data_IF_618148559168
#
_entry.id   IF_618148559168
#
_cell.length_a   1.000
_cell.length_b   1.000
_cell.length_c   1.000
_cell.angle_alpha   90.00
_cell.angle_beta   90.00
_cell.angle_gamma   90.00
#
_symmetry.space_group_name_H-M   'P 1'
#
loop_
_entity.id
_entity.type
_entity.pdbx_description
1 polymer ?
#
# COMPACT_ATOMS: atom_id res chain seq x y z
N UNK A 1 8.02 7.62 -4.69
CA UNK A 1 7.29 7.10 -4.02
C UNK A 1 8.02 6.71 -2.70
N UNK A 2 6.89 6.53 -1.92
CA UNK A 2 7.09 6.29 -0.40
C UNK A 2 7.21 4.69 -0.12
N UNK A 3 8.05 4.12 0.76
CA UNK A 3 8.21 2.76 1.57
C UNK A 3 7.96 2.85 3.14
N UNK A 4 6.72 1.64 3.39
CA UNK A 4 6.84 1.98 4.73
C UNK A 4 7.90 1.09 5.02
N UNK A 5 8.81 1.42 6.23
CA UNK A 5 9.77 0.79 6.73
C UNK A 5 9.26 0.34 8.56
N UNK A 6 9.23 -0.88 9.33
CA UNK A 6 9.32 -1.09 9.93
C UNK A 6 9.75 -2.43 10.29
N UNK A 7 9.28 -3.16 11.54
CA UNK A 7 9.95 -4.08 12.16
C UNK A 7 8.93 -5.36 12.85
N UNK A 8 9.26 -6.56 12.39
CA UNK A 8 8.22 -7.89 12.73
C UNK A 8 7.71 -8.22 13.77
N UNK A 9 8.84 -7.46 14.57
CA UNK A 9 8.60 -7.17 16.21
C UNK A 9 7.34 -6.39 17.12
N UNK A 10 7.29 -5.36 15.88
CA UNK A 10 6.15 -4.21 16.16
C UNK A 10 4.70 -4.20 15.61
N UNK A 11 3.96 -4.95 16.60
CA UNK A 11 2.56 -5.65 15.73
C UNK A 11 2.12 -4.41 14.96
N UNK A 12 1.23 -4.85 14.01
CA UNK A 12 0.43 -3.84 13.46
C UNK A 12 -1.08 -3.83 14.26
N UNK A 13 -2.07 -3.09 14.18
CA UNK A 13 -3.12 -3.02 15.03
C UNK A 13 -4.47 -2.98 13.84
N UNK A 14 -5.26 -4.37 13.45
CA UNK A 14 -6.16 -4.49 12.25
C UNK A 14 -7.28 -3.20 13.27
N UNK A 15 -8.01 -2.80 12.25
CA UNK A 15 -9.04 -1.77 12.88
C UNK A 15 -10.62 -2.70 12.18
N UNK A 16 -10.30 -2.63 10.62
CA UNK A 16 -11.09 -2.75 9.53
C UNK A 16 -10.82 -3.16 8.00
N UNK A 17 -11.61 -3.86 7.83
CA UNK A 17 -11.48 -4.58 6.43
C UNK A 17 -12.83 -4.85 5.27
N UNK A 18 -13.05 -4.73 4.13
CA UNK A 18 -14.09 -5.01 4.00
C UNK A 18 -13.64 -4.85 2.14
N UNK A 19 -14.60 -5.04 1.06
CA UNK A 19 -14.52 -5.33 -0.17
C UNK A 19 -15.54 -3.92 -1.15
N UNK A 20 -14.80 -3.44 -1.60
CA UNK A 20 -15.11 -2.89 -2.52
C UNK A 20 -16.07 -3.55 -4.29
N UNK A 21 -17.17 -3.23 -4.02
CA UNK A 21 -17.42 -3.72 -5.06
C UNK A 21 -18.60 -2.50 -6.28
N UNK A 22 -18.06 -2.08 -7.06
CA UNK A 22 -19.00 -1.23 -7.66
C UNK A 22 -18.79 -1.59 -9.65
N UNK A 23 -20.29 -1.28 -10.09
CA UNK A 23 -20.61 -1.71 -11.44
C UNK A 23 -19.92 -0.71 -12.60
N UNK A 24 -20.06 0.25 -11.83
CA UNK A 24 -19.30 1.57 -13.27
C UNK A 24 -19.19 2.72 -12.29
N UNK A 25 -18.26 3.60 -13.02
CA UNK A 25 -17.89 5.08 -12.74
C UNK A 25 -17.14 5.02 -10.98
N UNK A 26 -16.66 4.22 -10.26
CA UNK A 26 -16.79 4.87 -9.14
C UNK A 26 -14.95 5.86 -9.50
N UNK A 27 -15.19 6.55 -8.43
CA UNK A 27 -14.55 7.62 -7.71
C UNK A 27 -13.97 8.01 -6.91
N UNK A 28 -12.82 7.04 -5.87
CA UNK A 28 -12.63 7.42 -4.33
C UNK A 28 -12.40 8.99 -4.34
N UNK A 29 -13.45 8.84 -2.77
CA UNK A 29 -13.13 10.21 -1.96
C UNK A 29 -11.85 10.90 -2.05
N UNK A 30 -11.81 12.14 -1.64
CA UNK A 30 -10.43 12.70 -0.90
C UNK A 30 -10.54 12.61 0.46
N UNK A 31 -9.31 12.09 0.86
CA UNK A 31 -9.39 11.88 2.54
C UNK A 31 -7.95 12.03 2.51
N UNK A 32 -7.39 12.37 3.93
CA UNK A 32 -6.30 12.68 4.97
C UNK A 32 -6.63 11.44 6.17
N UNK A 33 -6.34 10.67 5.90
CA UNK A 33 -6.55 9.57 7.56
C UNK A 33 -5.60 9.58 8.79
N UNK A 34 -5.83 8.67 9.79
CA UNK A 34 -5.06 8.96 10.78
C UNK A 34 -3.66 7.22 10.92
N UNK A 35 -4.47 6.42 10.02
CA UNK A 35 -4.21 5.42 9.84
C UNK A 35 -3.69 4.63 8.66
N UNK A 36 -3.74 3.35 8.48
CA UNK A 36 -2.77 3.03 6.98
C UNK A 36 -3.96 2.61 6.53
N UNK A 37 -4.04 2.39 5.19
CA UNK A 37 -4.92 1.65 3.94
C UNK A 37 -4.58 1.08 3.30
N UNK A 38 -4.39 -0.37 3.50
CA UNK A 38 -4.04 -1.48 2.09
C UNK A 38 -5.35 -1.69 1.35
N UNK A 39 -4.92 -1.48 0.03
CA UNK A 39 -6.06 -1.61 -1.22
C UNK A 39 -5.22 -2.87 -1.55
N UNK A 40 -6.10 -3.98 -2.10
CA UNK A 40 -5.59 -5.01 -3.19
C UNK A 40 -6.83 -5.21 -4.21
N UNK A 41 -6.21 -4.83 -5.43
CA UNK A 41 -6.98 -4.75 -6.45
C UNK A 41 -7.51 -6.37 -6.98
N UNK A 42 -8.56 -6.40 -7.49
CA UNK A 42 -9.19 -7.56 -7.68
C UNK A 42 -10.13 -7.47 -9.46
N UNK A 43 -10.59 -6.78 -9.52
CA UNK A 43 -11.17 -6.79 -11.24
C UNK A 43 -11.43 -5.10 -10.99
N UNK A 44 -10.63 -4.62 -12.31
CA UNK A 44 -11.13 -3.52 -12.86
C UNK A 44 -9.78 -2.43 -12.35
N UNK A 45 -9.79 -1.17 -12.71
CA UNK A 45 -9.07 -0.41 -12.27
C UNK A 45 -9.28 1.20 -11.75
N UNK A 46 -8.59 0.94 -10.12
CA UNK A 46 -8.80 2.05 -9.93
C UNK A 46 -7.63 3.33 -9.77
N UNK A 47 -8.38 4.48 -10.28
CA UNK A 47 -7.10 5.35 -10.43
C UNK A 47 -7.18 6.32 -9.39
N UNK A 48 -5.91 6.63 -8.21
CA UNK A 48 -6.23 7.18 -6.92
C UNK A 48 -4.67 7.63 -6.73
N UNK A 49 -4.44 9.09 -6.26
CA UNK A 49 -3.15 9.43 -5.91
C UNK A 49 -3.06 9.68 -4.63
N UNK A 50 -2.01 9.88 -4.44
CA UNK A 50 -1.36 10.25 -3.20
C UNK A 50 -0.25 10.97 -3.14
N UNK A 51 0.04 12.37 -2.16
CA UNK A 51 0.32 13.30 -2.40
C UNK A 51 0.71 13.72 -3.74
N UNK A 52 -0.22 13.83 -4.71
CA UNK A 52 -0.73 14.50 -6.07
C UNK A 52 0.37 13.50 -7.21
N UNK A 53 0.66 12.21 -6.45
CA UNK A 53 1.43 11.68 -7.33
C UNK A 53 0.18 10.24 -8.02
N UNK A 54 0.01 10.25 -9.02
CA UNK A 54 -0.96 9.40 -9.78
C UNK A 54 -0.61 7.75 -9.64
N UNK A 55 -1.69 7.02 -9.57
CA UNK A 55 -1.02 5.31 -9.93
C UNK A 55 -2.71 4.94 -10.17
N UNK A 56 -2.82 3.60 -10.57
CA UNK A 56 -3.43 2.66 -10.95
C UNK A 56 -3.46 1.23 -10.32
N UNK A 57 -4.17 1.10 -9.49
CA UNK A 57 -4.43 0.34 -9.07
C UNK A 57 -5.02 -1.02 -10.16
N UNK A 58 -4.83 -1.97 -10.66
CA UNK A 58 -5.10 -3.17 -11.52
C UNK A 58 -5.14 -4.44 -10.27
N UNK A 59 -5.80 -5.48 -10.87
CA UNK A 59 -6.15 -6.71 -10.07
C UNK A 59 -4.21 -7.17 -10.19
N UNK A 60 -4.53 -7.80 -8.97
CA UNK A 60 -2.85 -8.32 -8.13
C UNK A 60 -2.02 -7.71 -8.06
N UNK A 61 -2.64 -6.14 -7.64
CA UNK A 61 -1.97 -5.03 -7.59
C UNK A 61 -1.81 -4.62 -5.72
N UNK A 62 -1.21 -4.26 -5.10
CA UNK A 62 -1.40 -3.28 -3.98
C UNK A 62 -1.36 -1.65 -3.76
N UNK A 63 -2.08 -1.19 -2.76
CA UNK A 63 -1.38 0.32 -3.06
C UNK A 63 -1.87 0.53 -1.34
N UNK A 64 -0.49 1.11 -1.16
CA UNK A 64 -0.51 1.20 0.83
C UNK A 64 -0.58 3.28 0.95
N UNK A 65 -2.00 3.57 1.86
CA UNK A 65 -2.14 4.49 1.60
C UNK A 65 -1.85 4.89 2.96
N UNK A 66 -0.86 6.08 2.95
CA UNK A 66 -0.01 6.94 3.83
C UNK A 66 -0.88 7.72 5.34
N UNK A 67 -0.91 7.34 6.57
CA UNK A 67 -1.60 8.18 7.46
C UNK A 67 -1.04 9.77 7.18
N UNK A 68 -1.42 10.61 7.39
CA UNK A 68 -1.19 12.09 7.57
C UNK A 68 -0.59 12.31 5.76
N UNK A 69 -1.12 11.70 4.71
CA UNK A 69 -0.76 12.15 3.41
C UNK A 69 -2.24 12.06 2.52
N UNK A 70 -2.36 12.56 1.65
CA UNK A 70 -3.73 12.97 1.03
C UNK A 70 -3.66 12.27 -0.44
N UNK A 71 -4.58 11.33 -0.10
CA UNK A 71 -5.19 10.52 -0.79
C UNK A 71 -6.35 10.97 -1.56
N UNK A 72 -6.81 10.53 -3.22
CA UNK A 72 -7.91 11.09 -3.98
C UNK A 72 -8.00 9.73 -4.86
N UNK A 73 -9.63 10.03 -5.93
CA UNK A 73 -9.49 8.99 -6.60
C UNK A 73 -9.23 10.80 -8.09
N UNK A 74 -8.44 10.51 -8.97
CA UNK A 74 -8.10 11.63 -9.63
C UNK A 74 -8.81 11.42 -11.36
N UNK A 75 -9.57 9.85 -11.28
CA UNK A 75 -9.98 9.69 -12.66
C UNK A 75 -11.42 8.55 -12.09
N UNK A 76 -12.38 8.33 -12.85
CA UNK A 76 -13.37 7.61 -12.51
C UNK A 76 -13.04 5.96 -13.09
N UNK A 77 -13.31 5.02 -12.78
CA UNK A 77 -13.07 3.56 -13.41
C UNK A 77 -14.06 3.49 -14.28
N UNK A 78 -14.12 3.04 -15.15
CA UNK A 78 -14.72 2.33 -16.32
C UNK A 78 -15.08 0.77 -15.95
N UNK A 79 -16.18 0.65 -16.10
CA UNK A 79 -16.84 -0.67 -15.95
C UNK A 79 -16.69 -1.16 -14.38
N UNK A 80 -16.47 -2.19 -14.08
CA UNK A 80 -16.79 -3.17 -13.52
C UNK A 80 -15.50 -2.74 -11.65
N UNK A 81 -15.72 -2.22 -10.69
CA UNK A 81 -14.71 -2.42 -10.31
C UNK A 81 -14.37 -2.90 -8.94
N UNK A 82 -13.95 -3.86 -8.26
CA UNK A 82 -13.33 -4.98 -6.67
C UNK A 82 -12.01 -4.30 -6.22
N UNK A 83 -12.35 -4.08 -5.05
CA UNK A 83 -11.01 -4.63 -4.77
C UNK A 83 -11.19 -4.25 -3.23
N UNK A 84 -10.09 -5.01 -2.33
CA UNK A 84 -10.08 -5.39 -1.18
C UNK A 84 -9.32 -4.26 -0.39
N UNK A 85 -10.16 -4.02 0.77
CA UNK A 85 -9.50 -2.65 1.86
C UNK A 85 -9.05 -3.28 3.14
N UNK A 86 -8.09 -2.30 3.80
CA UNK A 86 -7.72 -3.01 5.09
C UNK A 86 -7.64 -1.77 6.16
N UNK A 87 -8.00 -1.13 7.08
CA UNK A 87 -7.52 0.09 7.91
C UNK A 87 -6.47 -0.71 9.12
N UNK A 88 -5.05 0.10 9.15
CA UNK A 88 -4.85 -0.73 10.65
C UNK A 88 -3.73 0.52 10.97
N UNK A 89 -3.37 0.50 11.96
CA UNK A 89 -2.52 1.27 12.89
C UNK A 89 -0.95 0.22 12.96
N UNK A 90 -0.38 1.47 12.85
CA UNK A 90 1.19 0.78 13.21
C UNK A 90 1.38 1.69 14.18
N UNK A 91 2.74 0.93 15.33
CA UNK A 91 3.24 1.82 16.81
C UNK A 91 4.30 3.08 15.72
N UNK A 92 4.52 4.11 16.79
CA UNK A 92 4.80 5.51 16.40
C UNK A 92 6.40 5.28 16.11
N UNK A 93 6.77 4.32 15.92
CA UNK A 93 8.40 4.21 15.80
C UNK A 93 8.56 3.43 14.79
N UNK A 94 7.69 4.07 13.66
CA UNK A 94 7.80 2.84 11.65
C UNK A 94 8.31 4.33 11.47
N UNK A 95 9.27 4.24 9.92
CA UNK A 95 9.40 5.18 8.89
C UNK A 95 8.79 5.27 7.64
N UNK A 96 8.23 6.48 7.42
CA UNK A 96 8.28 6.64 5.67
C UNK A 96 9.62 6.76 4.88
N UNK A 97 9.80 6.06 3.88
CA UNK A 97 11.49 6.41 3.17
C UNK A 97 10.93 6.93 1.87
N UNK A 98 11.69 7.54 0.92
CA UNK A 98 11.68 7.94 0.01
C UNK A 98 12.65 6.68 -0.80
N UNK A 99 12.50 7.25 -1.99
CA UNK A 99 13.95 6.16 -3.02
C UNK A 99 15.31 6.06 -2.36
N UNK A 100 15.33 7.00 -2.26
CA UNK A 100 16.61 7.74 -1.83
C UNK A 100 16.88 6.72 -0.31
N UNK A 101 15.94 6.93 0.16
CA UNK A 101 16.66 6.68 1.67
C UNK A 101 16.27 4.88 1.67
N UNK A 102 15.26 4.36 1.05
CA UNK A 102 15.43 2.77 0.45
C UNK A 102 17.13 2.44 0.00
N UNK A 103 17.31 3.19 -0.82
CA UNK A 103 18.54 2.85 -1.35
C UNK A 103 19.36 2.73 -1.10
N UNK A 104 19.37 4.06 0.36
CA UNK A 104 20.96 3.43 1.20
C UNK A 104 20.66 2.36 2.08
N UNK A 105 19.24 2.23 2.55
CA UNK A 105 19.45 1.03 3.61
C UNK A 105 19.98 -0.28 2.64
N UNK A 106 19.07 -0.03 1.70
CA UNK A 106 19.58 -1.48 0.73
C UNK A 106 20.92 -1.12 1.12
N UNK A 107 21.99 -0.91 0.60
CA UNK A 107 23.31 -0.39 0.49
C UNK A 107 24.08 -0.72 1.80
N UNK A 108 23.21 -0.01 3.10
CA UNK A 108 23.83 -0.70 3.89
C UNK A 108 24.06 -1.85 4.86
N UNK A 109 22.80 -2.41 4.04
CA UNK A 109 22.22 -4.14 4.05
C UNK A 109 23.48 -5.19 3.64
N UNK A 110 24.37 -4.50 2.70
CA UNK A 110 25.61 -5.45 1.30
C UNK A 110 26.76 -4.89 2.56
N UNK A 111 26.80 -4.33 3.29
CA UNK A 111 27.81 -4.09 4.34
C UNK A 111 27.74 -4.78 5.61
N UNK A 112 26.57 -5.07 6.28
CA UNK A 112 26.34 -5.04 7.92
C UNK A 112 25.50 -6.75 7.80
N UNK A 113 24.98 -6.94 6.42
CA UNK A 113 24.02 -7.83 6.76
C UNK A 113 22.69 -7.69 6.74
N UNK A 114 21.86 -8.90 6.59
CA UNK A 114 20.42 -8.27 6.51
C UNK A 114 20.16 -9.02 8.40
N UNK A 115 19.24 -7.58 8.83
CA UNK A 115 18.38 -7.36 10.10
C UNK A 115 16.93 -8.32 9.22
N UNK A 116 16.85 -9.57 10.13
CA UNK A 116 16.24 -10.40 10.04
C UNK A 116 14.31 -10.16 9.96
N UNK A 117 14.50 -9.06 11.30
CA UNK A 117 13.03 -8.29 11.61
C UNK A 117 12.82 -7.23 10.40
N UNK A 118 13.30 -6.84 10.25
CA UNK A 118 13.03 -5.31 9.34
C UNK A 118 12.39 -5.55 7.84
N UNK A 119 11.31 -5.13 7.67
CA UNK A 119 10.84 -5.25 6.37
C UNK A 119 10.37 -3.54 5.82
N UNK A 120 10.31 -3.80 4.55
CA UNK A 120 10.00 -2.77 3.80
C UNK A 120 8.84 -2.85 2.75
N UNK A 121 7.63 -2.00 3.01
CA UNK A 121 6.21 -2.06 2.14
C UNK A 121 6.52 -1.04 0.77
N UNK A 122 6.11 -0.97 0.24
CA UNK A 122 6.34 0.07 -0.68
C UNK A 122 4.90 0.70 -1.31
N UNK A 123 4.60 1.71 -1.31
CA UNK A 123 3.31 2.61 -1.54
C UNK A 123 2.49 1.79 -2.45
N UNK A 124 3.51 1.34 -3.77
CA UNK A 124 2.22 0.30 -4.84
C UNK A 124 3.75 -0.41 -5.58
N UNK A 125 2.53 -1.61 -5.23
CA UNK A 125 3.38 -2.88 -5.84
C UNK A 125 2.65 -3.99 -7.02
N UNK A 126 2.92 -5.24 -6.76
CA UNK A 126 2.42 -6.56 -7.52
C UNK A 126 3.13 -7.32 -6.44
N UNK A 127 1.55 -8.20 -6.32
CA UNK A 127 2.28 -9.65 -5.37
C UNK A 127 2.56 -10.63 -6.25
N UNK A 128 3.31 -11.16 -5.61
CA UNK A 128 4.22 -12.01 -5.96
C UNK A 128 3.31 -13.30 -6.51
N UNK A 129 3.39 -14.36 -7.76
CA UNK A 129 2.72 -14.82 -8.02
C UNK A 129 2.50 -16.33 -6.87
N UNK A 130 1.21 -16.09 -6.20
CA UNK A 130 1.24 -17.04 -4.93
C UNK A 130 0.35 -18.88 -5.31
N UNK A 131 0.55 -18.62 -6.88
CA UNK A 131 0.10 -19.67 -7.25
C UNK A 131 1.41 -21.47 -6.86
N UNK A 132 2.06 -20.94 -6.45
CA UNK A 132 3.68 -21.74 -6.14
C UNK A 132 3.79 -21.78 -4.75
N UNK A 133 2.58 -21.63 -3.41
CA UNK A 133 2.97 -21.62 -2.39
C UNK A 133 1.73 -23.43 -1.86
N UNK A 134 3.19 -24.19 -2.32
CA UNK A 134 2.29 -25.74 -1.83
C UNK A 134 2.56 -25.49 -0.53
N UNK A 135 1.22 -25.29 0.42
CA UNK A 135 1.85 -25.84 1.65
C UNK A 135 1.50 -27.77 2.08
#
# INVERSE_FOLDING_TARGET
MLCFKSSSRKPLSFLQAGNLVNGDSFRHSRRNLVFFVLLAGIEGSLYISQDDVHYTLGPGEFMLLMPGHVHEGYRSSEGRLSYFWCHFRAGDDYQLVDESGVKQYLESLERSGLPKDIYLLPEHGVFANTNRISL
#
